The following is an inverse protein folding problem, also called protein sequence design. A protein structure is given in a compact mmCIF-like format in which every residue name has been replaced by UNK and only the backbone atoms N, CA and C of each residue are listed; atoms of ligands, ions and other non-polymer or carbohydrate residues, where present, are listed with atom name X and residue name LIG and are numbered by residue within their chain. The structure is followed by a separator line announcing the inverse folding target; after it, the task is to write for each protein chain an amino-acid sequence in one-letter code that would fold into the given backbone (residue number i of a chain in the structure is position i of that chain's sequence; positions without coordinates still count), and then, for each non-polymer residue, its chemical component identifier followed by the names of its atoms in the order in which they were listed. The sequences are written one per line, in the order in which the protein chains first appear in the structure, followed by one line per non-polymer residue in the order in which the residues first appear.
data_IF_939990756821
#
_entry.id   IF_939990756821
#
_cell.length_a   1.000
_cell.length_b   1.000
_cell.length_c   1.000
_cell.angle_alpha   90.00
_cell.angle_beta   90.00
_cell.angle_gamma   90.00
#
_symmetry.space_group_name_H-M   'P 1'
#
loop_
_entity.id
_entity.type
_entity.pdbx_description
1 polymer ?
#
# COMPACT_ATOMS: atom_id res chain seq x y z
N UNK A 1 -48.92 -42.17 -21.63
CA UNK A 1 -48.44 -42.04 -20.63
C UNK A 1 -47.15 -40.98 -20.43
N UNK A 2 -46.99 -40.41 -21.70
CA UNK A 2 -45.57 -40.13 -21.96
C UNK A 2 -44.96 -38.55 -21.44
N UNK A 3 -46.44 -37.98 -21.54
CA UNK A 3 -45.97 -36.55 -21.55
C UNK A 3 -45.95 -36.08 -19.80
N UNK A 4 -46.56 -36.92 -18.87
CA UNK A 4 -46.65 -36.76 -17.38
C UNK A 4 -45.26 -36.80 -16.81
N UNK A 5 -44.23 -37.84 -17.67
CA UNK A 5 -43.30 -38.50 -16.77
C UNK A 5 -41.93 -37.27 -17.07
N UNK A 6 -42.27 -36.47 -18.24
CA UNK A 6 -41.13 -34.99 -18.61
C UNK A 6 -41.75 -33.89 -17.90
N UNK A 7 -43.10 -33.52 -17.71
CA UNK A 7 -43.52 -32.55 -16.89
C UNK A 7 -42.70 -32.65 -15.22
N UNK A 8 -42.81 -34.39 -14.49
CA UNK A 8 -42.10 -33.91 -13.58
C UNK A 8 -40.87 -34.32 -13.21
N UNK A 9 -40.41 -34.96 -14.23
CA UNK A 9 -38.66 -34.67 -14.34
C UNK A 9 -38.44 -33.29 -14.49
N UNK A 10 -38.94 -32.18 -15.52
CA UNK A 10 -39.20 -31.00 -15.78
C UNK A 10 -39.24 -30.16 -13.94
N UNK A 11 -39.92 -30.72 -13.03
CA UNK A 11 -40.37 -29.80 -11.68
C UNK A 11 -39.54 -30.40 -11.24
N UNK A 12 -39.05 -31.26 -11.09
CA UNK A 12 -38.00 -31.92 -9.71
C UNK A 12 -36.46 -31.29 -10.50
N UNK A 13 -36.15 -31.06 -12.01
CA UNK A 13 -34.78 -30.43 -11.86
C UNK A 13 -35.13 -28.92 -11.64
N UNK A 14 -35.91 -28.62 -11.54
CA UNK A 14 -35.92 -26.88 -11.45
C UNK A 14 -36.20 -26.62 -9.55
N UNK A 15 -36.72 -27.75 -9.09
CA UNK A 15 -36.77 -27.71 -7.50
C UNK A 15 -35.08 -28.06 -7.06
N UNK A 16 -34.45 -28.78 -7.69
CA UNK A 16 -32.86 -29.46 -7.27
C UNK A 16 -31.89 -28.23 -7.14
N UNK A 17 -32.30 -27.30 -8.32
CA UNK A 17 -31.68 -25.85 -8.65
C UNK A 17 -32.04 -24.94 -7.75
N UNK A 18 -33.31 -24.77 -7.08
CA UNK A 18 -33.56 -23.92 -6.12
C UNK A 18 -32.86 -24.08 -4.97
N UNK A 19 -32.83 -25.35 -4.92
CA UNK A 19 -32.29 -25.97 -3.26
C UNK A 19 -31.01 -25.90 -3.28
N UNK A 20 -29.75 -25.99 -4.73
CA UNK A 20 -28.84 -25.40 -4.80
C UNK A 20 -27.88 -24.09 -4.80
N UNK A 21 -29.13 -23.16 -5.27
CA UNK A 21 -29.20 -21.82 -5.14
C UNK A 21 -29.27 -21.23 -3.50
N UNK A 22 -30.20 -22.07 -2.65
CA UNK A 22 -30.57 -21.55 -1.22
C UNK A 22 -28.92 -21.87 -0.32
N UNK A 23 -28.52 -23.31 -0.73
CA UNK A 23 -27.45 -23.73 -0.33
C UNK A 23 -26.26 -23.04 -0.68
N UNK A 24 -26.01 -22.18 -1.74
CA UNK A 24 -25.26 -21.09 -2.39
C UNK A 24 -25.22 -19.42 -2.07
N UNK A 25 -26.06 -20.07 -0.96
CA UNK A 25 -25.91 -18.09 -1.19
C UNK A 25 -25.32 -17.26 0.11
N UNK A 26 -25.69 -18.48 0.99
CA UNK A 26 -24.70 -18.18 2.35
C UNK A 26 -23.28 -17.99 2.23
N UNK A 27 -22.65 -18.41 1.19
CA UNK A 27 -21.35 -18.68 1.11
C UNK A 27 -20.80 -17.45 0.83
N UNK A 28 -21.88 -15.64 -0.05
CA UNK A 28 -21.23 -14.81 -0.40
C UNK A 28 -21.55 -14.12 0.98
N UNK A 29 -21.98 -14.04 2.05
CA UNK A 29 -22.51 -13.35 3.42
C UNK A 29 -21.68 -13.37 4.55
N UNK A 30 -20.75 -14.68 4.27
CA UNK A 30 -19.95 -14.48 5.49
C UNK A 30 -18.27 -14.03 5.40
N UNK A 31 -18.27 -13.14 4.52
CA UNK A 31 -17.53 -12.65 4.30
C UNK A 31 -17.70 -10.70 4.34
N UNK A 32 -18.68 -10.06 4.81
CA UNK A 32 -19.33 -8.93 5.13
C UNK A 32 -20.10 -8.45 6.72
N UNK A 33 -19.64 -9.14 7.63
CA UNK A 33 -20.17 -8.61 8.75
C UNK A 33 -18.46 -8.01 9.72
N UNK A 34 -18.42 -6.98 9.42
CA UNK A 34 -17.75 -6.14 10.12
C UNK A 34 -17.19 -4.38 8.88
N UNK A 35 -18.27 -3.56 8.97
CA UNK A 35 -18.71 -2.41 9.23
C UNK A 35 -19.78 -2.27 10.01
N UNK A 36 -19.45 -1.67 11.32
CA UNK A 36 -20.62 -1.23 12.84
C UNK A 36 -20.27 0.34 12.08
N UNK A 37 -21.04 1.06 11.05
CA UNK A 37 -21.31 2.22 11.44
C UNK A 37 -21.68 2.76 13.07
N UNK A 38 -20.62 3.49 13.02
CA UNK A 38 -19.90 4.34 14.70
C UNK A 38 -20.09 5.34 14.49
N UNK A 39 -21.33 6.29 14.63
CA UNK A 39 -21.87 7.67 14.82
C UNK A 39 -20.99 8.07 16.07
N UNK A 40 -19.51 8.84 15.82
CA UNK A 40 -18.71 9.06 16.66
C UNK A 40 -18.05 10.59 16.13
N UNK A 41 -18.58 11.78 16.48
CA UNK A 41 -18.38 13.73 16.77
C UNK A 41 -16.90 13.44 15.53
N UNK A 42 -17.18 14.57 14.87
CA UNK A 42 -16.18 15.13 13.95
C UNK A 42 -15.16 15.49 14.90
N UNK A 43 -13.68 14.65 15.44
CA UNK A 43 -12.96 15.43 15.63
C UNK A 43 -11.98 15.18 14.51
N UNK A 44 -11.27 16.30 13.89
CA UNK A 44 -10.10 16.34 12.70
C UNK A 44 -9.34 14.71 12.53
N UNK A 45 -9.59 14.08 11.46
CA UNK A 45 -8.85 13.42 10.69
C UNK A 45 -7.84 14.01 10.41
N UNK A 46 -6.34 14.17 11.44
CA UNK A 46 -5.18 14.59 10.67
C UNK A 46 -5.39 14.13 9.89
N UNK A 47 -5.26 14.07 8.00
CA UNK A 47 -4.87 13.24 7.05
C UNK A 47 -3.19 13.16 7.46
N UNK A 48 -3.39 12.14 7.90
CA UNK A 48 -2.03 11.41 8.03
C UNK A 48 -1.28 11.30 6.81
N UNK A 49 0.04 12.38 6.15
CA UNK A 49 0.80 11.99 5.32
C UNK A 49 0.97 10.85 4.66
N UNK A 50 0.57 10.22 3.82
CA UNK A 50 0.57 8.66 3.79
C UNK A 50 2.10 8.42 2.71
N UNK A 51 2.73 9.70 2.64
CA UNK A 51 4.01 9.21 1.66
C UNK A 51 5.28 10.27 2.23
N UNK A 52 5.75 10.13 2.66
CA UNK A 52 7.32 10.89 2.72
C UNK A 52 8.28 11.03 1.45
N UNK A 53 8.59 11.81 1.35
CA UNK A 53 9.83 12.24 -0.01
C UNK A 53 11.04 12.85 0.51
N UNK A 54 11.96 12.04 0.39
CA UNK A 54 13.56 12.42 0.97
C UNK A 54 13.96 13.10 -0.02
N UNK A 55 14.06 15.01 1.06
CA UNK A 55 14.35 16.23 0.57
C UNK A 55 15.67 16.48 1.47
N UNK A 56 16.92 16.13 1.27
CA UNK A 56 17.87 16.38 1.90
C UNK A 56 19.34 16.70 1.07
N UNK A 57 20.19 16.88 1.19
CA UNK A 57 21.62 16.85 0.73
C UNK A 57 21.67 15.71 -0.17
N UNK A 58 22.35 15.70 -1.84
CA UNK A 58 22.05 14.70 -2.70
C UNK A 58 21.43 14.73 -3.40
N UNK A 59 20.23 14.91 -3.33
CA UNK A 59 18.69 15.46 -3.65
C UNK A 59 18.64 16.64 -4.79
N UNK A 60 18.30 16.27 -6.48
CA UNK A 60 18.01 17.01 -6.86
C UNK A 60 16.61 18.17 -7.39
N UNK A 61 16.80 19.11 -6.76
CA UNK A 61 15.60 19.97 -6.48
C UNK A 61 14.65 19.50 -7.28
N UNK A 62 15.01 19.87 -8.97
CA UNK A 62 13.74 19.83 -9.71
C UNK A 62 13.15 18.03 -9.59
N UNK A 63 14.15 17.28 -8.87
CA UNK A 63 13.64 15.81 -9.00
C UNK A 63 12.61 15.81 -7.69
N UNK A 64 12.87 16.75 -6.70
CA UNK A 64 11.84 16.49 -5.51
C UNK A 64 10.57 17.25 -6.03
N UNK A 65 10.24 18.65 -6.77
CA UNK A 65 9.66 19.30 -7.05
C UNK A 65 8.73 18.09 -7.82
N UNK A 66 9.29 17.26 -8.89
CA UNK A 66 8.50 16.46 -9.81
C UNK A 66 7.66 15.43 -9.55
N UNK A 67 8.80 15.01 -8.34
CA UNK A 67 7.91 13.84 -7.58
C UNK A 67 6.96 14.29 -6.68
N UNK A 68 6.74 15.50 -6.14
CA UNK A 68 6.10 16.38 -5.62
C UNK A 68 4.85 16.26 -6.03
N UNK A 69 5.08 16.74 -7.25
CA UNK A 69 3.75 16.75 -8.15
C UNK A 69 3.46 15.58 -8.59
N UNK A 70 4.18 15.02 -8.76
CA UNK A 70 3.05 13.95 -9.27
C UNK A 70 2.59 13.48 -7.78
N UNK A 71 2.55 12.79 -7.36
CA UNK A 71 1.89 12.73 -5.66
C UNK A 71 0.86 13.75 -5.42
N UNK A 72 1.01 14.72 -5.88
CA UNK A 72 -0.44 15.86 -6.00
C UNK A 72 -1.10 15.58 -6.65
N UNK A 73 -0.62 15.34 -8.40
CA UNK A 73 -1.35 14.73 -9.61
C UNK A 73 -2.11 13.52 -9.12
N UNK A 74 -1.96 12.86 -8.85
CA UNK A 74 -2.46 11.49 -8.26
C UNK A 74 -3.56 11.94 -6.86
N UNK A 75 -3.73 12.62 -6.37
CA UNK A 75 -4.36 13.06 -4.98
C UNK A 75 -3.83 12.80 -3.99
N UNK A 76 -2.93 12.49 -3.86
CA UNK A 76 -2.04 11.89 -2.83
C UNK A 76 -1.15 13.65 -2.22
N UNK A 77 -1.30 13.66 -0.21
CA UNK A 77 -0.06 14.53 -0.14
C UNK A 77 0.80 14.19 0.49
N UNK A 78 1.77 14.83 0.19
CA UNK A 78 3.21 14.04 1.23
C UNK A 78 3.68 15.11 1.69
N UNK A 79 4.72 14.54 2.22
CA UNK A 79 5.57 15.32 3.16
C UNK A 79 7.10 15.24 2.87
N UNK A 80 7.80 16.53 3.36
CA UNK A 80 9.10 16.27 2.53
C UNK A 80 9.71 15.91 4.31
N UNK A 81 10.51 14.99 3.87
CA UNK A 81 11.48 14.62 5.54
C UNK A 81 13.15 14.72 4.60
N UNK A 82 13.69 14.47 5.90
CA UNK A 82 15.56 14.50 5.88
C UNK A 82 16.35 13.40 6.10
N UNK A 83 17.53 13.02 6.09
CA UNK A 83 18.48 12.05 6.57
C UNK A 83 18.15 11.83 8.29
N UNK A 84 17.80 13.19 9.04
CA UNK A 84 17.95 12.96 10.71
C UNK A 84 16.61 12.56 10.19
N UNK A 85 15.05 12.42 9.77
CA UNK A 85 13.96 12.05 9.81
C UNK A 85 14.15 10.21 10.24
N UNK A 86 14.64 10.09 8.73
CA UNK A 86 14.99 8.37 8.96
C UNK A 86 15.94 7.71 9.70
N UNK A 87 17.04 8.77 10.24
CA UNK A 87 17.85 8.11 11.33
C UNK A 87 17.36 7.98 12.37
N UNK A 88 16.09 8.87 13.03
CA UNK A 88 15.48 8.64 14.07
C UNK A 88 13.59 8.20 13.99
N UNK A 89 14.08 7.21 12.89
CA UNK A 89 12.75 6.10 13.04
C UNK A 89 11.44 6.75 13.07
N UNK A 90 11.20 8.03 11.90
CA UNK A 90 10.40 9.33 11.85
C UNK A 90 9.45 8.16 10.48
N UNK A 91 9.68 7.21 10.30
CA UNK A 91 9.22 6.06 9.03
C UNK A 91 7.56 5.80 8.85
N UNK A 92 7.84 5.08 10.82
CA UNK A 92 6.68 4.46 11.08
C UNK A 92 5.38 5.58 10.69
N UNK A 93 5.59 6.84 10.80
CA UNK A 93 4.25 7.81 10.62
C UNK A 93 3.83 8.00 8.76
N UNK A 94 4.51 6.80 8.51
CA UNK A 94 4.21 7.16 6.77
C UNK A 94 4.00 5.61 6.14
N UNK A 95 3.28 5.54 4.81
CA UNK A 95 3.06 4.30 4.61
C UNK A 95 3.97 4.03 3.14
N UNK A 96 4.08 4.86 2.39
CA UNK A 96 5.59 5.04 1.43
C UNK A 96 6.52 6.02 1.58
N UNK A 97 7.87 5.14 1.39
CA UNK A 97 9.44 6.28 1.81
C UNK A 97 9.06 6.49 0.04
N UNK A 98 9.96 7.58 -0.58
CA UNK A 98 9.78 7.46 -1.87
C UNK A 98 11.54 8.76 -1.73
N UNK A 99 12.21 8.01 -2.77
CA UNK A 99 13.54 8.89 -2.51
C UNK A 99 14.00 8.93 -4.07
N UNK A 100 13.86 10.76 -4.69
CA UNK A 100 13.82 11.17 -5.90
C UNK A 100 15.18 11.02 -6.46
N UNK A 101 15.19 11.14 -7.68
CA UNK A 101 16.51 11.84 -8.15
C UNK A 101 17.89 12.20 -7.92
N UNK A 102 18.88 12.16 -7.43
CA UNK A 102 20.25 12.75 -7.48
C UNK A 102 21.10 11.62 -7.00
N UNK A 103 22.30 12.52 -6.67
CA UNK A 103 23.70 11.31 -6.14
C UNK A 103 23.11 10.95 -4.71
N UNK A 104 23.71 9.49 -5.29
CA UNK A 104 23.18 8.08 -4.40
C UNK A 104 24.20 8.05 -3.11
N UNK A 105 25.24 8.25 -3.43
CA UNK A 105 26.59 8.52 -2.53
C UNK A 105 26.09 9.53 -1.32
N UNK A 106 25.86 10.62 -1.20
CA UNK A 106 25.56 11.63 -0.62
C UNK A 106 23.81 11.31 0.56
N UNK A 107 22.97 10.36 -0.34
CA UNK A 107 22.21 10.26 0.44
C UNK A 107 22.82 8.35 1.59
N UNK A 108 23.81 7.92 1.23
CA UNK A 108 24.84 7.14 1.41
C UNK A 108 25.45 7.26 3.24
N UNK A 109 25.77 8.66 2.81
CA UNK A 109 26.43 9.39 3.86
C UNK A 109 25.69 9.86 5.01
N UNK A 110 24.35 10.41 4.50
CA UNK A 110 23.98 11.15 5.20
C UNK A 110 22.75 10.17 6.36
N UNK A 111 22.19 8.83 5.44
CA UNK A 111 21.04 8.27 6.15
C UNK A 111 22.62 6.92 6.93
N UNK A 112 22.78 6.71 7.92
CA UNK A 112 23.23 5.92 8.73
C UNK A 112 23.24 4.60 8.90
N UNK A 113 23.96 4.32 9.52
CA UNK A 113 23.45 2.63 9.63
C UNK A 113 22.50 2.14 9.83
N UNK A 114 21.80 2.97 10.77
CA UNK A 114 20.41 3.13 11.79
C UNK A 114 19.56 3.45 10.81
N UNK A 115 19.58 4.16 10.05
CA UNK A 115 18.84 5.20 8.99
C UNK A 115 18.23 3.71 8.18
N UNK A 116 19.27 2.99 7.25
CA UNK A 116 19.38 2.64 6.14
C UNK A 116 18.31 0.85 6.88
N UNK A 117 18.89 0.30 8.69
CA UNK A 117 18.02 -0.16 9.39
C UNK A 117 16.47 -0.26 9.13
N UNK A 118 16.53 1.31 9.51
CA UNK A 118 15.02 1.62 10.24
C UNK A 118 14.32 1.87 8.34
N UNK A 119 14.94 1.79 7.06
CA UNK A 119 14.54 1.65 5.85
C UNK A 119 13.98 0.33 5.76
N UNK A 120 14.93 -0.61 5.76
CA UNK A 120 14.83 -2.24 5.92
C UNK A 120 13.16 -2.42 6.27
N UNK A 121 13.01 -1.75 8.10
CA UNK A 121 12.34 -2.69 8.71
C UNK A 121 10.76 -2.06 8.60
N UNK A 122 10.91 -0.52 8.10
CA UNK A 122 9.81 0.03 7.57
C UNK A 122 9.14 -0.82 6.31
N UNK A 123 10.25 -1.69 5.49
CA UNK A 123 9.70 -2.19 4.16
C UNK A 123 9.41 -3.45 4.47
N UNK A 124 9.87 -3.95 5.49
CA UNK A 124 9.48 -5.56 6.07
C UNK A 124 8.52 -5.52 6.99
N UNK A 125 7.69 -4.30 6.97
CA UNK A 125 6.61 -4.27 8.03
C UNK A 125 5.95 -3.59 6.82
N UNK A 126 5.91 -4.02 6.11
CA UNK A 126 4.36 -3.64 4.80
C UNK A 126 4.34 -2.19 3.80
N UNK A 127 5.58 -1.25 4.55
CA UNK A 127 5.85 -0.17 3.96
C UNK A 127 6.46 -0.05 2.44
N UNK A 128 5.94 0.72 1.51
CA UNK A 128 6.10 1.27 0.25
C UNK A 128 7.78 2.25 0.25
N UNK A 129 8.42 1.61 -0.94
CA UNK A 129 9.23 2.31 -1.39
C UNK A 129 9.32 2.46 -2.35
N UNK A 130 9.51 3.36 -2.92
CA UNK A 130 9.60 4.00 -4.26
C UNK A 130 10.93 4.82 -4.62
N UNK A 131 12.15 4.21 -5.69
CA UNK A 131 13.04 5.02 -5.72
C UNK A 131 12.84 5.24 -7.26
N UNK A 132 13.58 6.70 -7.32
CA UNK A 132 13.58 7.42 -8.81
C UNK A 132 15.07 7.44 -8.91
N UNK A 133 15.81 7.09 -10.15
CA UNK A 133 17.50 7.30 -10.63
C UNK A 133 18.63 7.04 -9.79
N UNK A 134 18.66 7.82 -9.07
CA UNK A 134 19.82 7.29 -8.08
C UNK A 134 19.25 6.95 -6.65
N UNK A 135 17.78 7.57 -5.99
CA UNK A 135 17.12 6.76 -5.32
C UNK A 135 16.72 4.72 -5.34
N UNK A 136 16.73 4.88 -6.78
CA UNK A 136 16.62 3.50 -7.16
C UNK A 136 17.81 2.55 -6.72
N UNK A 137 18.97 3.78 -7.50
CA UNK A 137 20.31 2.78 -6.70
C UNK A 137 20.33 2.57 -5.74
N UNK A 138 20.52 3.60 -4.79
CA UNK A 138 20.20 3.40 -3.39
C UNK A 138 19.50 2.14 -2.73
N UNK A 139 18.42 2.41 -3.23
CA UNK A 139 17.61 0.97 -2.71
C UNK A 139 18.88 -0.45 -2.89
N UNK A 140 19.08 -0.43 -3.75
CA UNK A 140 20.14 -1.58 -4.08
C UNK A 140 20.95 -1.64 -3.21
N UNK A 141 22.01 -0.58 -3.40
CA UNK A 141 22.83 -0.27 -2.53
C UNK A 141 22.74 -0.75 -1.32
N UNK A 142 21.37 -0.46 -0.49
CA UNK A 142 21.34 -1.24 1.03
C UNK A 142 20.67 -2.57 1.01
N UNK A 143 20.59 -3.46 -0.06
CA UNK A 143 20.54 -4.80 -0.02
C UNK A 143 18.72 -5.19 0.56
N UNK A 144 17.68 -4.11 0.18
CA UNK A 144 16.21 -4.39 0.31
C UNK A 144 16.50 -5.42 -0.83
N UNK A 145 16.36 -6.76 -0.57
CA UNK A 145 15.58 -8.08 -1.08
C UNK A 145 14.12 -8.17 -1.21
N UNK A 146 13.65 -7.61 -2.21
CA UNK A 146 12.24 -8.13 -2.42
C UNK A 146 11.96 -9.50 -2.50
N UNK A 147 12.38 -10.27 -1.43
CA UNK A 147 11.54 -11.22 -1.16
C UNK A 147 10.30 -11.16 -0.97
N UNK A 148 9.30 -11.13 -1.85
CA UNK A 148 7.95 -11.31 -2.19
C UNK A 148 7.75 -12.77 -1.03
N UNK A 149 7.48 -12.70 -0.09
CA UNK A 149 6.99 -14.45 0.22
C UNK A 149 5.75 -14.49 -0.34
N UNK A 150 5.80 -15.11 -1.53
CA UNK A 150 4.38 -15.59 -1.92
C UNK A 150 4.07 -16.92 -1.36
#
# INVERSE_FOLDING_TARGET
MFQQTVNKKWKTSQILIIWLLIFLLPLLTTNCKGLKESNKSVAEIEEIPTIAIYSDKGTWEDSVKATKKMFQWMGYESKLINADSINKKELDNFKILCIPGGDMYQYAQDISSEGKENIRNFISNGGGYIGICGGSSFNSGIKISLTTSV
#
